data_IF_643356772048
#
_entry.id   IF_643356772048
#
_cell.length_a   1.000
_cell.length_b   1.000
_cell.length_c   1.000
_cell.angle_alpha   90.00
_cell.angle_beta   90.00
_cell.angle_gamma   90.00
#
_symmetry.space_group_name_H-M   'P 1'
#
loop_
_entity.id
_entity.type
_entity.pdbx_description
1 polymer ?
#
# COMPACT_ATOMS: atom_id res chain seq x y z
N UNK A 1 95.15 9.16 -15.29
CA UNK A 1 93.94 8.17 -15.38
C UNK A 1 92.84 8.10 -14.50
N UNK A 2 91.79 8.88 -14.53
CA UNK A 2 90.80 8.97 -14.06
C UNK A 2 89.34 8.30 -14.02
N UNK A 3 88.98 7.05 -13.19
CA UNK A 3 87.90 6.53 -13.50
C UNK A 3 86.74 7.26 -12.61
N UNK A 4 85.77 7.76 -13.64
CA UNK A 4 84.85 8.34 -13.06
C UNK A 4 83.48 7.14 -12.60
N UNK A 5 82.89 7.26 -11.00
CA UNK A 5 81.93 6.21 -10.49
C UNK A 5 81.10 6.13 -12.11
N UNK A 6 80.18 4.85 -12.16
CA UNK A 6 78.79 5.18 -12.98
C UNK A 6 77.50 4.93 -11.81
N UNK A 7 77.03 6.22 -12.25
CA UNK A 7 75.99 6.20 -11.46
C UNK A 7 74.91 5.19 -12.15
N UNK A 8 74.33 4.61 -11.00
CA UNK A 8 73.17 3.67 -11.27
C UNK A 8 72.01 4.21 -11.71
N UNK A 9 71.17 4.60 -12.73
CA UNK A 9 69.71 5.38 -12.65
C UNK A 9 69.03 4.15 -12.25
N UNK A 10 68.10 4.59 -11.52
CA UNK A 10 67.01 3.50 -11.20
C UNK A 10 65.86 4.00 -11.91
N UNK A 11 65.44 3.45 -12.92
CA UNK A 11 64.06 3.93 -13.77
C UNK A 11 63.18 3.84 -12.65
N UNK A 12 62.46 5.02 -12.69
CA UNK A 12 61.31 5.80 -12.07
C UNK A 12 60.43 5.05 -12.97
N UNK A 13 59.57 3.98 -12.50
CA UNK A 13 58.95 2.91 -12.90
C UNK A 13 57.29 2.96 -11.82
N UNK A 14 57.63 3.95 -10.86
CA UNK A 14 56.51 3.70 -10.04
C UNK A 14 55.54 4.66 -9.97
N UNK A 15 55.86 5.60 -10.58
CA UNK A 15 54.85 7.07 -11.23
C UNK A 15 53.40 6.53 -11.98
N UNK A 16 53.82 6.04 -12.80
CA UNK A 16 52.84 5.63 -13.76
C UNK A 16 51.76 4.41 -13.37
N UNK A 17 52.71 3.67 -12.28
CA UNK A 17 51.34 2.31 -11.67
C UNK A 17 50.63 3.14 -10.51
N UNK A 18 50.59 4.48 -9.67
CA UNK A 18 49.92 4.95 -8.94
C UNK A 18 48.62 6.01 -9.41
N UNK A 19 48.60 6.26 -10.69
CA UNK A 19 48.03 7.03 -11.68
C UNK A 19 46.84 5.97 -12.21
N UNK A 20 47.63 5.02 -12.37
CA UNK A 20 46.80 3.92 -12.48
C UNK A 20 45.49 2.95 -11.81
N UNK A 21 46.22 2.90 -10.63
CA UNK A 21 45.62 2.64 -9.61
C UNK A 21 44.68 3.82 -9.00
N UNK A 22 44.91 5.01 -9.31
CA UNK A 22 43.85 5.87 -8.57
C UNK A 22 42.84 5.68 -9.55
N UNK A 23 42.44 5.66 -10.80
CA UNK A 23 41.79 5.52 -11.73
C UNK A 23 41.13 4.57 -11.49
N UNK A 24 41.40 3.13 -11.29
CA UNK A 24 41.02 2.14 -10.58
C UNK A 24 39.48 2.28 -9.70
N UNK A 25 40.23 2.90 -8.76
CA UNK A 25 39.87 3.05 -7.17
C UNK A 25 38.93 4.06 -8.26
N UNK A 26 38.82 4.98 -7.94
CA UNK A 26 37.77 6.13 -8.47
C UNK A 26 36.67 5.48 -9.36
N UNK A 27 36.89 4.36 -10.23
CA UNK A 27 36.31 3.62 -10.73
C UNK A 27 35.04 3.03 -10.30
N UNK A 28 35.77 1.58 -9.15
CA UNK A 28 35.06 1.30 -8.35
C UNK A 28 34.30 2.50 -7.05
N UNK A 29 34.91 2.80 -6.78
CA UNK A 29 34.27 4.12 -5.83
C UNK A 29 32.81 4.27 -6.51
N UNK A 30 33.16 5.13 -8.34
CA UNK A 30 31.73 5.15 -8.41
C UNK A 30 30.76 4.33 -9.07
N UNK A 31 31.25 2.92 -8.97
CA UNK A 31 30.31 2.14 -9.20
C UNK A 31 29.67 1.84 -8.03
N UNK A 32 30.37 1.47 -6.70
CA UNK A 32 29.74 1.47 -5.57
C UNK A 32 28.66 2.36 -5.16
N UNK A 33 29.00 3.70 -5.12
CA UNK A 33 28.26 4.77 -5.15
C UNK A 33 26.98 4.60 -5.63
N UNK A 34 27.19 4.65 -6.93
CA UNK A 34 25.78 4.23 -7.89
C UNK A 34 25.02 3.55 -7.07
N UNK A 35 25.58 2.43 -7.10
CA UNK A 35 24.65 0.89 -6.64
C UNK A 35 24.00 1.34 -5.23
N UNK A 36 25.08 2.16 -4.32
CA UNK A 36 24.37 2.37 -3.19
C UNK A 36 23.15 3.25 -3.39
N UNK A 37 23.19 4.42 -3.94
CA UNK A 37 22.16 5.71 -4.58
C UNK A 37 21.00 4.72 -4.88
N UNK A 38 21.17 4.04 -6.23
CA UNK A 38 20.61 2.70 -6.54
C UNK A 38 19.54 1.97 -5.62
N UNK A 39 20.54 1.33 -4.59
CA UNK A 39 19.67 0.33 -3.40
C UNK A 39 18.42 0.98 -2.71
N UNK A 40 19.14 2.49 -2.08
CA UNK A 40 18.71 3.62 -1.14
C UNK A 40 17.43 3.81 -1.63
N UNK A 41 17.36 3.94 -3.36
CA UNK A 41 16.22 5.04 -3.61
C UNK A 41 14.46 3.36 -4.12
N UNK A 42 15.48 1.88 -4.32
CA UNK A 42 14.49 1.04 -4.36
C UNK A 42 13.96 0.71 -2.65
N UNK A 43 14.86 0.84 -1.89
CA UNK A 43 14.33 0.42 -0.43
C UNK A 43 13.02 1.73 0.08
N UNK A 44 13.49 2.78 -0.54
CA UNK A 44 12.53 3.71 0.56
C UNK A 44 11.39 3.58 -0.62
N UNK A 45 11.14 3.15 -2.17
CA UNK A 45 9.97 2.52 -3.04
C UNK A 45 9.11 1.31 -2.43
N UNK A 46 9.91 0.89 -1.75
CA UNK A 46 9.35 -0.09 -0.93
C UNK A 46 8.89 -0.69 0.24
N UNK A 47 9.42 0.74 1.03
CA UNK A 47 8.93 1.04 1.93
C UNK A 47 7.53 1.73 2.24
N UNK A 48 7.48 3.05 0.95
CA UNK A 48 6.38 3.96 0.59
C UNK A 48 4.84 2.68 0.34
N UNK A 49 5.31 1.93 -0.42
CA UNK A 49 4.35 0.52 -1.08
C UNK A 49 3.68 0.58 -0.17
N UNK A 50 4.84 -0.63 0.87
CA UNK A 50 4.91 -1.16 1.80
C UNK A 50 3.19 -0.52 3.31
N UNK A 51 3.54 0.82 3.18
CA UNK A 51 3.14 1.69 4.16
C UNK A 51 1.60 1.43 3.41
N UNK A 52 1.25 1.93 2.45
CA UNK A 52 0.43 2.40 1.53
C UNK A 52 -0.83 0.84 1.67
N UNK A 53 -0.38 -0.63 1.28
CA UNK A 53 -0.87 -1.58 1.28
C UNK A 53 -1.55 -2.02 2.78
N UNK A 54 -0.13 -1.55 4.14
CA UNK A 54 -0.60 -1.93 5.13
C UNK A 54 -1.58 -0.64 5.97
N UNK A 55 -1.40 -0.02 5.24
CA UNK A 55 -2.38 1.23 5.61
C UNK A 55 -3.81 1.13 5.29
N UNK A 56 -3.83 0.64 3.90
CA UNK A 56 -5.11 0.65 3.03
C UNK A 56 -6.30 -1.04 3.90
N UNK A 57 -5.03 -1.94 3.85
CA UNK A 57 -5.81 -2.89 4.97
C UNK A 57 -6.55 -2.94 6.26
N UNK A 58 -5.45 -2.29 7.19
CA UNK A 58 -5.89 -1.65 8.51
C UNK A 58 -7.52 -0.57 8.36
N UNK A 59 -7.26 -0.04 7.56
CA UNK A 59 -8.80 0.60 7.18
C UNK A 59 -9.62 -0.11 6.96
N UNK A 60 -9.69 -0.72 6.08
CA UNK A 60 -10.70 -1.74 5.18
C UNK A 60 -11.06 -3.25 6.29
N UNK A 61 -10.10 -3.76 7.49
CA UNK A 61 -10.24 -4.64 8.68
C UNK A 61 -10.42 -4.26 9.44
N UNK A 62 -10.35 -2.54 9.65
CA UNK A 62 -11.36 -1.70 10.97
C UNK A 62 -12.40 -1.68 10.39
N UNK A 63 -13.23 -1.29 9.12
CA UNK A 63 -14.75 -1.23 9.02
C UNK A 63 -15.09 -2.58 9.34
N UNK A 64 -14.49 -3.54 8.43
CA UNK A 64 -15.24 -5.03 8.57
C UNK A 64 -15.50 -5.40 9.92
N UNK A 65 -14.45 -5.13 10.85
CA UNK A 65 -14.55 -5.62 12.31
C UNK A 65 -15.65 -4.70 13.18
N UNK A 66 -15.87 -3.84 12.53
CA UNK A 66 -16.78 -2.47 13.50
C UNK A 66 -18.37 -3.07 12.67
N UNK A 67 -18.17 -3.74 11.58
CA UNK A 67 -19.61 -3.90 10.75
C UNK A 67 -20.02 -5.51 11.02
N UNK A 68 -19.13 -6.54 11.57
CA UNK A 68 -19.61 -7.66 12.56
C UNK A 68 -20.06 -7.23 13.74
N UNK A 69 -19.26 -6.47 14.56
CA UNK A 69 -19.91 -6.08 15.49
C UNK A 69 -21.05 -5.08 16.21
N UNK A 70 -21.56 -4.24 15.00
CA UNK A 70 -22.40 -3.77 14.98
C UNK A 70 -23.95 -4.75 15.27
N UNK A 71 -25.00 -3.67 15.64
CA UNK A 71 -26.58 -4.71 15.79
C UNK A 71 -26.74 -5.40 13.99
N UNK A 72 -27.34 -6.11 14.01
CA UNK A 72 -27.72 -6.53 12.37
C UNK A 72 -28.73 -5.79 12.04
N UNK A 73 -29.61 -5.48 12.76
CA UNK A 73 -31.10 -4.43 12.10
C UNK A 73 -29.85 -3.34 11.13
N UNK A 74 -28.56 -3.01 11.58
CA UNK A 74 -28.20 -1.87 11.24
C UNK A 74 -27.70 -1.83 9.59
N UNK A 75 -27.54 -3.48 9.28
CA UNK A 75 -26.95 -3.79 8.14
C UNK A 75 -27.52 -3.61 6.67
N UNK A 76 -28.82 -3.65 7.01
CA UNK A 76 -29.71 -3.66 5.95
C UNK A 76 -30.45 -2.25 5.45
N UNK A 77 -29.29 -0.86 6.59
CA UNK A 77 -29.39 0.32 5.72
C UNK A 77 -28.84 0.65 4.80
N UNK A 78 -29.49 1.66 3.83
CA UNK A 78 -28.57 2.08 2.80
C UNK A 78 -27.17 3.17 3.21
N UNK A 79 -27.21 3.61 4.46
CA UNK A 79 -26.44 4.05 4.88
C UNK A 79 -26.42 3.49 6.40
N UNK A 80 -24.79 2.80 6.49
CA UNK A 80 -24.19 2.86 8.03
C UNK A 80 -23.48 3.57 8.75
N UNK A 81 -24.02 4.04 9.72
CA UNK A 81 -23.39 5.42 10.79
C UNK A 81 -22.98 5.05 11.86
N UNK A 82 -21.93 5.98 12.68
CA UNK A 82 -21.75 5.58 13.58
C UNK A 82 -20.14 4.34 13.53
N UNK A 83 -19.87 4.34 12.25
CA UNK A 83 -18.21 3.67 12.29
C UNK A 83 -17.51 4.40 12.77
N UNK A 84 -16.66 3.67 13.04
CA UNK A 84 -15.03 4.91 13.45
C UNK A 84 -13.86 4.71 12.65
N UNK A 85 -13.60 5.81 11.93
CA UNK A 85 -12.38 5.88 11.02
C UNK A 85 -11.38 7.03 11.80
N UNK A 86 -9.76 6.83 11.72
CA UNK A 86 -9.01 7.76 12.12
C UNK A 86 -9.30 8.34 13.71
N UNK A 87 -9.99 7.49 14.35
CA UNK A 87 -10.51 8.57 15.77
C UNK A 87 -11.71 9.44 15.67
N UNK A 88 -12.46 9.50 14.59
CA UNK A 88 -13.59 10.67 14.50
C UNK A 88 -14.68 9.41 13.76
N UNK A 89 -16.11 9.64 14.11
CA UNK A 89 -17.16 9.14 13.36
C UNK A 89 -17.51 9.32 12.19
N UNK A 90 -18.00 8.25 11.28
CA UNK A 90 -17.79 7.98 9.72
C UNK A 90 -19.08 7.75 10.10
N UNK A 91 -19.58 7.52 8.39
CA UNK A 91 -20.70 6.41 7.64
C UNK A 91 -20.17 5.84 6.27
N UNK A 92 -20.40 4.94 5.71
CA UNK A 92 -20.31 4.38 4.89
C UNK A 92 -21.76 4.15 4.20
N UNK A 93 -21.93 4.41 2.86
CA UNK A 93 -23.11 3.88 1.97
C UNK A 93 -23.00 2.75 1.64
N UNK A 94 -23.97 2.29 1.51
CA UNK A 94 -24.17 0.52 0.69
C UNK A 94 -24.78 0.83 -0.31
N UNK A 95 -23.66 -0.16 -1.30
CA UNK A 95 -23.76 0.15 -3.16
C UNK A 95 -24.84 -0.90 -3.63
N UNK A 96 -24.98 -1.10 -4.40
CA UNK A 96 -26.59 -2.42 -5.01
C UNK A 96 -25.39 -3.52 -5.28
N UNK A 97 -26.27 -4.02 -5.24
CA UNK A 97 -25.14 -5.76 -5.31
C UNK A 97 -24.49 -6.03 -6.82
N UNK A 98 -23.41 -6.31 -7.18
CA UNK A 98 -22.80 -6.05 -8.43
C UNK A 98 -22.94 -7.74 -8.60
N UNK A 99 -22.82 -7.93 -9.93
CA UNK A 99 -22.81 -9.28 -10.72
C UNK A 99 -21.18 -10.00 -10.64
N UNK A 100 -20.51 -9.47 -9.86
CA UNK A 100 -19.00 -9.88 -9.34
C UNK A 100 -18.53 -8.79 -8.40
N UNK A 101 -18.30 -9.18 -7.06
CA UNK A 101 -17.73 -8.07 -6.36
C UNK A 101 -16.44 -7.74 -6.24
N UNK A 102 -15.89 -8.40 -7.25
CA UNK A 102 -14.03 -7.71 -7.39
C UNK A 102 -14.01 -7.07 -8.54
N UNK A 103 -15.25 -7.26 -9.68
CA UNK A 103 -14.72 -5.78 -10.26
C UNK A 103 -16.15 -4.89 -10.32
N UNK A 104 -17.00 -4.91 -9.46
CA UNK A 104 -17.95 -4.29 -8.91
C UNK A 104 -19.07 -3.85 -10.32
N UNK A 105 -19.23 -2.70 -10.07
CA UNK A 105 -20.30 -1.97 -10.98
C UNK A 105 -20.15 -0.48 -11.41
N UNK A 106 -18.91 -0.20 -12.00
CA UNK A 106 -18.47 1.41 -12.10
C UNK A 106 -19.75 2.59 -12.41
N UNK A 107 -21.05 2.14 -12.38
CA UNK A 107 -22.11 3.05 -13.01
C UNK A 107 -22.93 2.74 -12.02
N UNK A 108 -23.19 2.24 -10.65
CA UNK A 108 -24.29 1.79 -10.00
C UNK A 108 -23.39 1.94 -8.28
N UNK A 109 -22.21 1.44 -8.37
CA UNK A 109 -21.43 1.73 -7.06
C UNK A 109 -21.17 2.80 -6.69
N UNK A 110 -21.47 3.01 -5.30
CA UNK A 110 -21.36 4.53 -4.43
C UNK A 110 -19.98 4.17 -3.53
N UNK A 111 -19.37 5.32 -4.17
CA UNK A 111 -17.67 5.54 -3.57
C UNK A 111 -18.01 6.15 -2.30
N UNK A 112 -17.10 5.10 -1.02
CA UNK A 112 -17.01 6.20 -0.05
C UNK A 112 -15.31 6.43 0.18
N UNK A 113 -15.24 7.81 -0.73
CA UNK A 113 -13.74 8.11 -0.54
C UNK A 113 -13.58 8.48 0.63
N UNK A 114 -11.98 8.10 1.60
CA UNK A 114 -11.17 8.82 2.54
C UNK A 114 -9.84 8.99 2.52
N UNK A 115 -9.63 9.98 2.96
CA UNK A 115 -7.94 10.26 3.18
C UNK A 115 -7.26 10.35 4.50
N UNK A 116 -6.62 9.35 3.90
CA UNK A 116 -5.49 9.20 5.18
C UNK A 116 -4.22 9.66 5.10
N UNK A 117 -3.72 10.67 6.06
CA UNK A 117 -2.61 11.53 6.16
C UNK A 117 -1.28 10.20 6.44
N UNK A 118 -0.60 10.28 5.46
CA UNK A 118 0.47 8.77 5.63
C UNK A 118 2.24 9.52 5.93
N UNK A 119 2.05 10.61 5.36
CA UNK A 119 3.25 11.26 5.62
C UNK A 119 3.40 12.23 6.60
N UNK A 120 2.42 12.67 7.67
CA UNK A 120 2.32 14.07 8.54
C UNK A 120 2.57 15.25 7.84
N UNK A 121 2.77 15.35 6.99
CA UNK A 121 2.77 16.93 6.79
C UNK A 121 1.28 17.71 6.68
N UNK A 122 1.31 18.71 7.62
CA UNK A 122 -0.19 19.09 8.05
C UNK A 122 -0.93 19.90 6.61
N UNK A 123 -0.67 19.60 5.62
CA UNK A 123 -0.59 21.15 4.57
C UNK A 123 -0.70 20.80 3.23
N UNK A 124 -0.34 19.47 2.88
CA UNK A 124 -0.02 19.01 1.34
C UNK A 124 -0.97 17.85 0.95
N UNK A 125 -2.33 17.85 0.85
CA UNK A 125 -3.13 16.89 -0.01
C UNK A 125 -2.90 16.24 -1.38
N UNK A 126 -1.73 16.16 -1.83
CA UNK A 126 -1.12 15.97 -2.32
C UNK A 126 -0.09 14.67 -2.08
N UNK A 127 0.02 14.21 -0.69
CA UNK A 127 1.02 13.35 -0.24
C UNK A 127 -0.37 12.59 0.54
N UNK A 128 -0.98 12.71 0.81
CA UNK A 128 -2.57 11.81 1.49
C UNK A 128 -2.59 10.73 0.41
N UNK A 129 -3.00 9.41 1.44
CA UNK A 129 -3.46 8.49 0.18
C UNK A 129 -5.28 8.28 0.47
N UNK A 130 -5.52 8.19 -0.88
CA UNK A 130 -6.84 8.24 -1.08
C UNK A 130 -7.15 6.75 -1.11
N UNK A 131 -8.24 6.12 -0.34
CA UNK A 131 -8.99 5.22 -0.25
C UNK A 131 -10.35 4.82 -0.71
N UNK A 132 -10.73 4.60 -1.70
CA UNK A 132 -12.07 4.30 -2.08
C UNK A 132 -12.56 2.85 -1.88
N UNK A 133 -13.59 3.31 -1.11
CA UNK A 133 -14.06 2.09 -0.46
C UNK A 133 -15.81 1.89 -0.92
N UNK A 134 -16.20 0.67 -1.33
CA UNK A 134 -17.23 -0.13 -1.31
C UNK A 134 -17.75 -0.59 -0.86
N UNK A 135 -18.80 -0.27 -0.67
CA UNK A 135 -19.79 -1.54 0.70
C UNK A 135 -20.42 -2.11 -0.31
N UNK A 136 -21.31 -3.71 -0.07
CA UNK A 136 -21.66 -4.68 -0.37
C UNK A 136 -22.74 -5.32 0.57
N UNK A 137 -23.69 -5.53 0.97
CA UNK A 137 -24.33 -6.31 1.77
C UNK A 137 -25.19 -7.10 0.79
N UNK A 138 -25.14 -8.62 0.76
CA UNK A 138 -26.04 -9.64 0.39
C UNK A 138 -26.87 -10.59 1.10
N UNK A 139 -28.05 -10.23 1.16
CA UNK A 139 -29.05 -11.27 2.11
C UNK A 139 -28.68 -13.07 1.82
N UNK A 140 -28.48 -13.62 2.38
CA UNK A 140 -27.93 -14.82 2.23
C UNK A 140 -29.45 -15.36 3.40
N UNK A 141 -30.37 -15.36 3.16
CA UNK A 141 -31.22 -15.91 3.91
C UNK A 141 -31.70 -17.13 3.24
N UNK A 142 -32.13 -17.93 3.72
CA UNK A 142 -32.54 -19.06 2.90
C UNK A 142 -33.35 -20.00 4.07
N UNK A 143 -34.42 -19.54 4.48
CA UNK A 143 -35.42 -20.30 5.53
C UNK A 143 -35.53 -22.01 4.97
N UNK A 144 -36.00 -22.13 3.40
CA UNK A 144 -35.66 -23.32 2.86
C UNK A 144 -35.01 -24.19 2.99
N UNK A 145 -33.44 -24.20 3.44
CA UNK A 145 -32.47 -24.87 3.76
C UNK A 145 -31.99 -24.40 4.98
N UNK A 146 -32.94 -24.22 5.69
CA UNK A 146 -32.43 -24.04 7.38
C UNK A 146 -31.62 -22.43 7.74
N UNK A 147 -31.40 -21.78 6.56
CA UNK A 147 -30.67 -20.44 7.43
C UNK A 147 -31.19 -19.72 7.34
N UNK A 148 -31.75 -19.25 9.13
CA UNK A 148 -32.05 -18.13 9.27
C UNK A 148 -31.03 -16.58 9.03
N UNK A 149 -32.03 -15.69 9.33
CA UNK A 149 -31.15 -14.22 8.67
C UNK A 149 -29.94 -13.93 8.53
N UNK A 150 -29.21 -14.09 7.31
CA UNK A 150 -27.94 -13.89 7.58
C UNK A 150 -27.76 -13.25 6.60
N UNK A 151 -26.28 -12.39 6.43
CA UNK A 151 -26.18 -11.01 5.94
C UNK A 151 -24.77 -11.21 5.00
N UNK A 152 -23.79 -11.42 3.91
CA UNK A 152 -22.73 -11.57 3.81
C UNK A 152 -22.39 -10.05 3.11
N UNK A 153 -21.26 -9.28 4.00
CA UNK A 153 -20.51 -8.17 3.87
C UNK A 153 -19.30 -8.24 3.13
N UNK A 154 -19.56 -7.70 2.13
CA UNK A 154 -18.46 -7.65 1.22
C UNK A 154 -17.66 -6.00 1.23
N UNK A 155 -16.57 -5.61 1.38
CA UNK A 155 -16.03 -4.74 1.53
C UNK A 155 -14.88 -4.76 0.08
N UNK A 156 -15.03 -3.84 -0.86
CA UNK A 156 -13.73 -3.50 -1.78
C UNK A 156 -13.23 -2.44 -1.56
N UNK A 157 -11.63 -2.19 -1.62
CA UNK A 157 -11.61 -0.96 -1.62
C UNK A 157 -10.32 -0.79 -2.74
N UNK A 158 -10.45 0.58 -2.95
CA UNK A 158 -9.46 0.99 -4.04
C UNK A 158 -8.27 2.28 -3.76
N UNK A 159 -7.03 1.81 -4.19
CA UNK A 159 -6.39 3.41 -4.08
C UNK A 159 -5.62 3.23 -5.05
N UNK A 160 -4.31 4.36 -5.19
CA UNK A 160 -3.40 4.66 -5.77
C UNK A 160 -2.34 4.47 -5.35
N UNK A 161 -1.46 3.67 -6.15
CA UNK A 161 0.52 3.57 -5.54
C UNK A 161 1.32 4.21 -6.37
N UNK A 162 1.62 5.31 -5.55
CA UNK A 162 2.47 6.16 -6.64
C UNK A 162 3.75 5.81 -6.47
N UNK A 163 4.28 4.64 -5.46
CA UNK A 163 5.62 4.42 -5.10
C UNK A 163 6.85 4.07 -5.96
N UNK A 164 6.33 3.67 -7.02
CA UNK A 164 6.86 3.78 -8.54
C UNK A 164 7.26 5.30 -9.31
N UNK A 165 6.50 6.27 -8.97
CA UNK A 165 6.52 7.53 -9.42
C UNK A 165 5.20 7.20 -10.47
N UNK A 166 4.65 6.34 -11.07
CA UNK A 166 3.58 6.15 -11.57
C UNK A 166 1.99 6.03 -10.72
N UNK A 167 0.87 6.16 -11.04
CA UNK A 167 -0.04 6.13 -10.02
C UNK A 167 -0.66 4.21 -10.95
N UNK A 168 -0.65 3.45 -9.86
CA UNK A 168 -1.06 2.18 -10.28
C UNK A 168 -2.22 1.88 -9.52
N UNK A 169 -3.48 1.97 -9.93
CA UNK A 169 -4.53 1.20 -9.70
C UNK A 169 -4.33 0.31 -8.41
N UNK A 170 -4.68 -0.34 -7.64
CA UNK A 170 -4.68 -1.52 -6.63
C UNK A 170 -6.17 -1.54 -5.92
N UNK A 171 -6.81 -2.68 -6.26
CA UNK A 171 -8.25 -2.76 -5.56
C UNK A 171 -7.59 -4.81 -5.34
N UNK A 172 -8.69 -4.43 -4.36
CA UNK A 172 -9.29 -5.74 -3.12
C UNK A 172 -10.47 -5.89 -2.35
N UNK A 173 -10.77 -7.43 -2.20
CA UNK A 173 -11.97 -7.34 -1.42
C UNK A 173 -11.71 -8.77 -0.55
N UNK A 174 -12.56 -8.11 0.89
CA UNK A 174 -12.63 -8.64 1.54
C UNK A 174 -14.08 -8.97 2.13
N UNK A 175 -14.35 -10.29 2.31
CA UNK A 175 -16.05 -10.40 2.45
C UNK A 175 -15.62 -11.40 4.24
N UNK A 176 -16.99 -11.19 4.55
CA UNK A 176 -17.55 -11.75 5.83
C UNK A 176 -19.14 -12.26 5.98
N UNK A 177 -19.29 -13.28 6.83
CA UNK A 177 -21.17 -13.45 6.89
C UNK A 177 -21.33 -12.79 7.99
N UNK A 178 -22.50 -13.07 8.19
CA UNK A 178 -23.00 -12.95 9.83
C UNK A 178 -24.40 -12.91 9.80
N UNK A 179 -24.41 -14.21 10.95
CA UNK A 179 -25.78 -14.28 11.00
C UNK A 179 -26.52 -13.50 12.24
N UNK A 180 -27.66 -13.42 12.21
CA UNK A 180 -28.57 -13.27 13.39
C UNK A 180 -28.76 -14.24 14.16
N UNK A 181 -28.83 -15.70 14.55
CA UNK A 181 -28.93 -16.87 15.12
C UNK A 181 -27.75 -17.15 15.41
N UNK A 182 -27.90 -17.55 16.99
CA UNK A 182 -26.36 -18.11 17.53
C UNK A 182 -26.35 -19.23 16.81
N UNK A 183 -25.00 -19.13 15.98
CA UNK A 183 -24.39 -20.52 15.82
C UNK A 183 -23.91 -21.14 17.36
N UNK A 184 -24.65 -22.19 17.61
CA UNK A 184 -24.36 -23.12 18.35
C UNK A 184 -23.64 -24.56 17.67
#
# INVERSE_FOLDING_TARGET
MSKQPKAKQFTKKLQAFTIMEAMVAISILSITGFGALTGLLQARKMTEGSIYVATSTNVAQGYIEQLKSMDFRFLDEAVIEDLMSQGAADSLSVSPLPSNFETGNADTDIVNSKWIDINNTPTDAGDDLKIDIFLYIDDTTDEANGIGDSRKIVLRWEYLDNSSGTDVPVSNTLYTIRSRVPTF
#
